data_IF_530217898666
#
_entry.id   IF_530217898666
#
_cell.length_a   1.000
_cell.length_b   1.000
_cell.length_c   1.000
_cell.angle_alpha   90.00
_cell.angle_beta   90.00
_cell.angle_gamma   90.00
#
_symmetry.space_group_name_H-M   'P 1'
#
loop_
_entity.id
_entity.type
_entity.pdbx_description
1 polymer ?
#
# COMPACT_ATOMS: atom_id res chain seq x y z
N UNK A 1 25.90 11.91 17.16
CA UNK A 1 25.32 13.14 16.78
C UNK A 1 23.96 11.99 15.82
N UNK A 2 23.13 11.87 17.11
CA UNK A 2 22.06 11.05 16.18
C UNK A 2 20.58 11.01 15.88
N UNK A 3 20.72 10.27 14.40
CA UNK A 3 20.09 10.11 13.72
C UNK A 3 18.63 10.13 13.87
N UNK A 4 18.04 11.65 13.80
CA UNK A 4 16.29 11.48 13.70
C UNK A 4 15.43 10.86 12.48
N UNK A 5 15.17 9.84 12.35
CA UNK A 5 14.90 9.32 11.21
C UNK A 5 12.70 9.64 11.33
N UNK A 6 12.99 10.66 10.49
CA UNK A 6 11.78 10.77 10.01
C UNK A 6 10.93 9.84 9.31
N UNK A 7 10.18 9.52 9.31
CA UNK A 7 8.59 8.51 8.95
C UNK A 7 7.41 8.90 9.06
N UNK A 8 6.65 8.66 7.87
CA UNK A 8 4.94 8.41 7.65
C UNK A 8 4.59 9.82 6.90
N UNK A 9 3.90 9.29 5.73
CA UNK A 9 2.27 9.46 5.14
C UNK A 9 2.02 8.16 5.45
N UNK A 10 1.04 8.30 5.99
CA UNK A 10 0.31 6.67 5.52
C UNK A 10 -1.18 7.20 5.20
N UNK A 11 -1.21 7.28 3.53
CA UNK A 11 -2.85 6.95 3.18
C UNK A 11 -3.36 5.55 3.45
N UNK A 12 -4.19 6.00 4.10
CA UNK A 12 -4.87 4.25 4.69
C UNK A 12 -6.59 4.54 3.74
N UNK A 13 -6.75 3.40 3.23
CA UNK A 13 -7.76 3.75 2.21
C UNK A 13 -8.22 1.80 2.42
N UNK A 14 -10.18 2.04 3.20
CA UNK A 14 -10.95 1.19 2.98
C UNK A 14 -11.49 0.77 1.68
N UNK A 15 -11.30 0.09 1.24
CA UNK A 15 -12.34 -0.47 0.11
C UNK A 15 -13.48 -0.94 0.46
N UNK A 16 -14.64 -0.10 0.17
CA UNK A 16 -16.06 -0.67 0.60
C UNK A 16 -16.52 -1.08 -1.31
N UNK A 17 -16.67 -2.33 -1.21
CA UNK A 17 -17.38 -3.19 -2.24
C UNK A 17 -18.57 -2.64 -2.67
N UNK A 18 -18.89 -2.46 -3.22
CA UNK A 18 -20.53 -2.27 -4.01
C UNK A 18 -21.65 -2.22 -3.34
N UNK A 19 -22.79 -1.38 -2.96
CA UNK A 19 -24.04 -1.42 -2.94
C UNK A 19 -24.66 -2.63 -2.82
N UNK A 20 -25.07 -2.68 -1.75
CA UNK A 20 -26.74 -3.15 -1.47
C UNK A 20 -27.04 -2.44 0.28
N UNK A 21 -28.23 -2.16 0.39
CA UNK A 21 -28.35 -1.16 1.50
C UNK A 21 -29.13 -2.05 2.47
N UNK A 22 -28.89 -1.91 3.84
CA UNK A 22 -29.93 -2.14 4.95
C UNK A 22 -28.70 -2.21 6.21
N UNK A 23 -29.17 -2.23 8.00
CA UNK A 23 -28.56 -1.26 8.70
C UNK A 23 -27.27 -1.87 9.96
N UNK A 24 -27.08 -1.34 9.81
CA UNK A 24 -26.27 -1.40 11.30
C UNK A 24 -26.35 -2.75 12.56
N UNK A 25 -25.23 -3.44 11.99
CA UNK A 25 -24.44 -4.67 12.73
C UNK A 25 -23.66 -5.55 12.50
N UNK A 26 -22.77 -4.85 11.86
CA UNK A 26 -21.98 -5.76 11.08
C UNK A 26 -20.43 -5.88 10.44
N UNK A 27 -19.58 -5.15 11.52
CA UNK A 27 -18.47 -5.26 11.48
C UNK A 27 -17.47 -6.21 12.46
N UNK A 28 -17.84 -7.36 12.85
CA UNK A 28 -17.36 -8.78 13.33
C UNK A 28 -17.42 -9.82 12.20
N UNK A 29 -18.47 -9.88 10.83
CA UNK A 29 -19.14 -11.19 10.57
C UNK A 29 -18.60 -11.51 8.97
N UNK A 30 -17.38 -10.89 8.58
CA UNK A 30 -17.27 -10.72 7.14
C UNK A 30 -15.24 -10.96 6.87
N UNK A 31 -14.65 -10.58 8.18
CA UNK A 31 -13.33 -11.13 8.43
C UNK A 31 -13.12 -12.62 8.54
N UNK A 32 -14.15 -13.73 8.79
CA UNK A 32 -14.03 -14.59 9.68
C UNK A 32 -14.04 -16.18 8.40
N UNK A 33 -13.95 -15.76 7.45
CA UNK A 33 -14.24 -16.14 5.85
C UNK A 33 -12.95 -16.59 5.35
N UNK A 34 -11.74 -15.97 5.76
CA UNK A 34 -11.05 -16.24 4.71
C UNK A 34 -10.21 -17.92 4.90
N UNK A 35 -10.42 -18.91 4.01
CA UNK A 35 -10.91 -20.05 3.45
C UNK A 35 -9.43 -20.44 2.17
N UNK A 36 -9.15 -19.05 2.14
CA UNK A 36 -7.81 -19.05 0.96
C UNK A 36 -6.74 -20.25 1.60
N UNK A 37 -6.91 -21.53 0.52
CA UNK A 37 -5.37 -22.05 0.93
C UNK A 37 -3.80 -21.50 1.03
N UNK A 38 -3.74 -20.70 0.03
CA UNK A 38 -2.93 -19.43 -0.59
C UNK A 38 -3.17 -18.74 -1.00
N UNK A 39 -2.29 -17.41 -1.22
CA UNK A 39 -2.43 -15.79 -1.52
C UNK A 39 -1.75 -16.00 -2.41
N UNK A 40 -1.56 -15.12 -3.66
CA UNK A 40 -0.91 -15.20 -4.66
C UNK A 40 -0.82 -13.15 -4.97
N UNK A 41 0.31 -12.95 -5.25
CA UNK A 41 0.31 -11.43 -6.09
C UNK A 41 1.85 -11.43 -6.77
N UNK A 42 1.57 -11.60 -8.13
CA UNK A 42 2.54 -11.78 -9.03
C UNK A 42 3.00 -12.92 -9.20
N UNK A 43 4.74 -13.17 -8.94
CA UNK A 43 5.23 -14.22 -8.55
C UNK A 43 5.37 -14.66 -7.12
N UNK A 44 5.51 -14.16 -6.31
CA UNK A 44 4.93 -14.54 -5.18
C UNK A 44 3.53 -15.59 -4.61
N UNK A 45 3.88 -16.79 -4.30
CA UNK A 45 2.34 -17.14 -3.58
C UNK A 45 3.06 -18.21 -2.73
N UNK A 46 1.83 -17.64 -1.33
CA UNK A 46 2.30 -17.75 -0.05
C UNK A 46 1.08 -18.79 0.48
N UNK A 47 1.25 -20.29 0.71
CA UNK A 47 0.73 -21.24 1.62
C UNK A 47 0.16 -20.55 2.71
N UNK A 48 -0.98 -21.31 3.57
CA UNK A 48 -0.95 -20.83 5.05
C UNK A 48 -0.07 -21.00 6.01
N UNK A 49 0.06 -19.91 6.81
CA UNK A 49 1.63 -19.90 7.44
C UNK A 49 2.71 -19.89 6.78
N UNK A 50 2.88 -18.90 5.60
CA UNK A 50 4.51 -19.31 5.07
C UNK A 50 4.16 -17.96 4.45
N UNK A 51 5.26 -17.85 4.29
CA UNK A 51 5.94 -16.50 3.17
C UNK A 51 6.57 -16.82 2.03
N UNK A 52 6.48 -15.85 1.05
CA UNK A 52 7.00 -16.27 -0.33
C UNK A 52 6.86 -14.38 -0.52
N UNK A 53 8.59 -14.23 -1.72
CA UNK A 53 8.77 -13.27 -1.85
C UNK A 53 8.82 -13.31 -3.33
N UNK A 54 8.58 -12.67 -3.82
CA UNK A 54 8.64 -12.76 -5.87
C UNK A 54 8.18 -11.21 -6.14
N UNK A 55 8.09 -11.10 -7.20
CA UNK A 55 8.16 -9.73 -8.35
C UNK A 55 6.27 -9.10 -8.90
N UNK A 56 5.98 -8.61 -8.94
CA UNK A 56 5.16 -8.06 -9.41
C UNK A 56 5.20 -7.35 -10.66
N UNK A 57 5.08 -7.86 -11.82
CA UNK A 57 5.53 -7.10 -13.32
C UNK A 57 4.92 -6.05 -13.65
N UNK A 58 5.59 -4.77 -14.10
CA UNK A 58 4.83 -4.01 -15.17
C UNK A 58 5.90 -4.79 -16.11
N UNK A 59 4.66 -4.65 -17.14
CA UNK A 59 5.14 -4.82 -18.77
C UNK A 59 5.38 -4.04 -19.68
N UNK A 60 6.99 -4.04 -20.19
CA UNK A 60 7.25 -2.77 -21.30
C UNK A 60 5.67 -2.96 -22.43
N UNK A 61 5.90 -1.38 -22.43
CA UNK A 61 4.66 -0.93 -23.51
C UNK A 61 5.70 0.56 -24.30
N UNK A 62 4.97 1.84 -24.08
CA UNK A 62 5.38 3.04 -24.99
C UNK A 62 7.15 3.38 -24.30
N UNK A 63 7.49 2.27 -23.06
CA UNK A 63 8.26 2.70 -22.45
C UNK A 63 9.25 1.43 -21.80
N UNK A 64 9.91 1.35 -21.22
CA UNK A 64 10.60 -0.16 -20.75
C UNK A 64 9.57 -0.19 -19.06
N UNK A 65 10.08 -1.60 -19.36
CA UNK A 65 8.97 -2.65 -18.16
C UNK A 65 10.07 -2.67 -16.76
N UNK A 66 9.41 -2.96 -15.72
CA UNK A 66 10.53 -3.29 -14.65
C UNK A 66 9.55 -4.23 -13.77
N UNK A 67 10.50 -4.69 -12.80
CA UNK A 67 9.50 -5.47 -11.79
C UNK A 67 9.81 -4.60 -10.59
N UNK A 68 8.46 -5.27 -9.57
CA UNK A 68 8.41 -4.75 -8.18
C UNK A 68 8.85 -5.75 -7.65
N UNK A 69 9.65 -5.80 -6.46
CA UNK A 69 9.62 -6.81 -5.19
C UNK A 69 8.49 -6.52 -4.23
N UNK A 70 7.79 -7.58 -4.15
CA UNK A 70 6.54 -8.09 -3.35
C UNK A 70 7.17 -9.18 -2.23
N UNK A 71 6.39 -9.09 -1.29
CA UNK A 71 6.26 -10.34 -0.35
C UNK A 71 4.82 -10.55 -0.02
N UNK A 72 4.66 -11.77 0.03
CA UNK A 72 2.95 -12.00 0.96
C UNK A 72 3.39 -13.30 1.95
N UNK A 73 3.10 -12.61 2.94
CA UNK A 73 3.15 -13.35 4.04
C UNK A 73 1.71 -14.02 4.39
N UNK A 74 0.73 -15.35 4.25
CA UNK A 74 -0.31 -15.76 4.66
C UNK A 74 -0.20 -16.34 6.11
N UNK A 75 -1.08 -15.21 7.03
CA UNK A 75 -0.84 -16.42 8.30
C UNK A 75 -1.91 -17.65 8.72
N UNK A 76 -1.07 -18.29 9.84
CA UNK A 76 -1.63 -19.53 9.71
C UNK A 76 -3.12 -19.13 10.57
N UNK A 77 -3.65 -17.97 10.79
CA UNK A 77 -5.12 -18.08 10.99
C UNK A 77 -5.70 -17.04 10.14
N UNK A 78 -7.25 -17.44 9.69
CA UNK A 78 -7.97 -16.34 8.46
C UNK A 78 -8.01 -14.93 9.66
N UNK A 79 -8.12 -14.16 8.44
CA UNK A 79 -8.30 -12.99 8.62
C UNK A 79 -8.21 -11.90 7.37
N UNK A 80 -8.07 -10.47 7.49
CA UNK A 80 -8.14 -9.48 6.31
C UNK A 80 -7.33 -9.38 5.24
N UNK A 81 -7.28 -9.05 4.77
CA UNK A 81 -5.80 -8.74 3.92
C UNK A 81 -4.98 -7.16 4.20
N UNK A 82 -4.34 -6.98 4.51
CA UNK A 82 -3.84 -5.81 4.33
C UNK A 82 -2.37 -5.55 3.72
N UNK A 83 -2.91 -4.84 2.61
CA UNK A 83 -1.56 -3.82 1.33
C UNK A 83 -0.83 -3.18 2.14
N UNK A 84 0.83 -2.86 2.58
CA UNK A 84 1.43 -2.12 2.73
C UNK A 84 2.25 -1.96 1.21
N UNK A 85 1.82 -0.84 1.13
CA UNK A 85 2.93 0.18 -0.23
C UNK A 85 3.85 0.88 -0.08
N UNK A 86 5.36 0.96 -0.42
CA UNK A 86 6.45 2.11 -0.13
C UNK A 86 6.62 2.39 -1.54
N UNK A 87 7.32 3.66 -1.29
CA UNK A 87 8.34 3.99 -2.26
C UNK A 87 7.92 4.28 -3.58
N UNK A 88 6.99 5.34 -3.45
CA UNK A 88 5.93 5.81 -4.62
C UNK A 88 7.08 7.16 -5.22
N UNK A 89 7.78 7.62 -4.26
CA UNK A 89 8.51 7.90 -4.99
C UNK A 89 10.38 7.48 -4.13
N UNK A 90 11.05 7.07 -5.09
CA UNK A 90 12.16 6.21 -4.38
C UNK A 90 13.28 6.73 -3.89
N UNK A 91 13.35 7.82 -3.33
CA UNK A 91 14.01 8.54 -2.48
C UNK A 91 13.44 8.54 -1.07
N UNK A 92 12.43 8.57 -0.66
CA UNK A 92 12.00 8.21 0.73
C UNK A 92 12.11 6.63 1.76
N UNK A 93 13.76 6.99 1.75
CA UNK A 93 14.30 5.72 2.07
C UNK A 93 13.61 5.21 3.66
N UNK A 94 13.13 5.94 4.26
CA UNK A 94 12.98 5.75 5.55
C UNK A 94 11.50 4.70 5.79
N UNK A 95 9.93 4.64 4.75
CA UNK A 95 9.51 3.96 4.14
C UNK A 95 9.99 2.32 3.73
N UNK A 96 10.65 2.53 3.46
CA UNK A 96 11.05 1.57 2.13
C UNK A 96 11.58 0.24 3.29
N UNK A 97 12.80 1.47 4.33
CA UNK A 97 13.22 0.25 5.08
C UNK A 97 12.10 -0.30 6.38
N UNK A 98 10.94 0.31 6.52
CA UNK A 98 10.40 -0.31 7.61
C UNK A 98 9.75 -1.09 7.09
N UNK A 99 8.99 -1.29 5.63
CA UNK A 99 8.38 -2.44 4.73
C UNK A 99 9.28 -3.27 4.68
N UNK A 100 10.39 -3.33 4.52
CA UNK A 100 11.75 -4.11 4.48
C UNK A 100 11.41 -5.15 5.59
N UNK A 101 11.69 -4.31 6.71
CA UNK A 101 11.81 -4.52 8.42
C UNK A 101 10.57 -5.43 8.56
N UNK A 102 9.61 -5.07 8.04
CA UNK A 102 8.20 -5.81 8.27
C UNK A 102 8.24 -7.17 7.45
N UNK A 103 8.80 -7.35 6.64
CA UNK A 103 8.89 -8.59 6.03
C UNK A 103 10.13 -9.10 6.79
N UNK A 104 10.97 -9.10 7.24
CA UNK A 104 11.49 -9.92 7.84
C UNK A 104 10.92 -10.57 9.36
N UNK A 105 10.50 -9.13 10.15
CA UNK A 105 9.78 -9.57 11.69
C UNK A 105 8.87 -9.97 11.60
N UNK A 106 7.72 -10.03 10.28
CA UNK A 106 6.78 -10.57 11.11
C UNK A 106 6.49 -12.37 10.63
N UNK A 107 6.30 -13.09 11.80
CA UNK A 107 5.73 -14.38 11.97
C UNK A 107 4.84 -14.51 10.99
N UNK A 108 4.76 -15.35 9.88
CA UNK A 108 3.24 -15.91 9.58
C UNK A 108 2.55 -16.90 10.83
N UNK A 109 3.23 -17.72 11.47
CA UNK A 109 2.38 -18.88 12.18
C UNK A 109 1.93 -18.05 13.33
N UNK A 110 2.12 -16.71 13.72
CA UNK A 110 1.03 -15.55 14.76
C UNK A 110 0.17 -14.68 14.00
N UNK A 111 0.20 -14.84 12.59
CA UNK A 111 -0.12 -13.60 11.87
C UNK A 111 -1.71 -14.25 11.48
N UNK A 112 -3.11 -13.37 11.75
CA UNK A 112 -4.32 -13.88 11.71
C UNK A 112 -4.50 -12.73 10.13
N UNK A 113 -4.53 -13.20 8.70
CA UNK A 113 -4.77 -13.27 7.64
C UNK A 113 -4.13 -13.00 6.62
N UNK A 114 -3.48 -11.73 5.96
CA UNK A 114 -2.58 -11.64 5.15
C UNK A 114 -1.74 -10.09 4.76
N UNK A 115 -0.19 -10.10 4.76
CA UNK A 115 -0.42 -8.93 4.66
C UNK A 115 0.60 -9.63 3.22
N UNK A 116 0.48 -8.33 2.15
CA UNK A 116 1.07 -7.99 0.84
C UNK A 116 1.88 -6.94 0.99
N UNK A 117 2.83 -6.56 0.87
CA UNK A 117 4.32 -5.93 1.23
C UNK A 117 4.79 -5.63 -0.06
N UNK A 118 4.71 -4.15 -0.94
CA UNK A 118 5.74 -3.91 -1.69
C UNK A 118 6.34 -2.82 -1.12
N UNK A 119 7.59 -3.13 -0.90
CA UNK A 119 9.02 -1.73 0.00
C UNK A 119 8.81 -0.86 -1.12
N UNK A 120 9.13 -0.96 -2.66
CA UNK A 120 9.35 -0.26 -3.54
C UNK A 120 8.52 -0.45 -4.79
N UNK A 121 7.65 0.49 -5.03
CA UNK A 121 7.00 0.36 -6.52
C UNK A 121 7.30 1.59 -7.34
N UNK A 122 8.40 2.89 -7.22
CA UNK A 122 8.98 3.12 -8.02
C UNK A 122 9.78 2.82 -8.37
N UNK A 123 10.58 1.54 -8.25
CA UNK A 123 11.59 1.21 -8.71
C UNK A 123 13.11 2.40 -9.92
N UNK A 124 12.89 2.51 -10.48
CA UNK A 124 13.36 3.79 -11.39
C UNK A 124 13.87 4.76 -10.44
N UNK A 125 12.94 5.51 -9.78
CA UNK A 125 13.30 6.39 -9.28
C UNK A 125 14.07 5.93 -7.79
N UNK A 126 14.12 5.06 -6.94
CA UNK A 126 15.21 5.19 -6.33
C UNK A 126 16.51 4.73 -7.13
N UNK A 127 16.69 3.83 -7.78
CA UNK A 127 17.85 3.20 -8.48
C UNK A 127 19.15 4.35 -9.14
N UNK A 128 18.36 5.39 -9.49
CA UNK A 128 18.47 6.68 -9.88
C UNK A 128 18.56 7.78 -8.99
N UNK A 129 17.80 7.52 -8.50
CA UNK A 129 17.83 8.76 -6.48
C UNK A 129 17.06 9.77 -7.31
N UNK A 130 16.14 9.86 -8.10
CA UNK A 130 15.28 10.75 -8.24
C UNK A 130 13.66 11.12 -7.38
N UNK A 131 14.18 12.33 -6.93
CA UNK A 131 12.97 12.74 -5.54
C UNK A 131 11.43 13.11 -6.27
N UNK A 132 10.25 12.80 -5.78
CA UNK A 132 8.92 13.29 -6.21
C UNK A 132 8.56 12.47 -7.67
N UNK A 133 9.12 12.50 -8.76
CA UNK A 133 8.76 11.59 -9.73
C UNK A 133 9.96 10.17 -10.23
N UNK A 134 8.60 9.67 -11.41
CA UNK A 134 9.23 8.62 -11.80
C UNK A 134 10.31 9.19 -13.24
N UNK A 135 11.56 9.21 -13.55
CA UNK A 135 12.48 9.63 -14.49
C UNK A 135 12.60 9.33 -15.60
N UNK A 136 11.35 7.66 -15.70
CA UNK A 136 11.34 7.82 -17.32
C UNK A 136 10.22 8.39 -17.81
N UNK A 137 9.20 9.15 -16.99
CA UNK A 137 7.87 9.63 -18.06
C UNK A 137 7.50 10.97 -17.18
N UNK A 138 8.47 11.42 -15.67
CA UNK A 138 8.47 12.57 -15.07
C UNK A 138 7.16 12.56 -14.27
N UNK A 139 6.37 11.31 -14.26
CA UNK A 139 5.35 11.48 -13.13
C UNK A 139 5.73 11.02 -11.77
N UNK A 140 4.46 11.68 -11.10
CA UNK A 140 4.41 11.17 -9.27
C UNK A 140 3.17 10.06 -9.86
N UNK A 141 3.61 8.77 -8.87
CA UNK A 141 3.02 7.74 -8.98
C UNK A 141 1.83 8.14 -7.90
N UNK A 142 2.02 8.88 -7.37
CA UNK A 142 0.69 9.27 -6.18
C UNK A 142 -0.62 9.70 -7.25
N UNK A 143 -0.65 10.16 -8.10
CA UNK A 143 -1.15 10.91 -9.50
C UNK A 143 -2.39 10.30 -10.45
N UNK A 144 -1.68 9.05 -10.90
CA UNK A 144 -2.37 7.86 -11.64
C UNK A 144 -2.80 6.64 -11.09
N UNK A 145 -3.39 6.61 -10.45
CA UNK A 145 -4.50 5.96 -9.64
C UNK A 145 -6.00 5.76 -10.55
N UNK A 146 -6.36 4.87 -10.76
CA UNK A 146 -5.93 3.27 -10.75
C UNK A 146 -5.42 3.13 -12.28
N UNK A 147 -4.32 3.72 -13.00
CA UNK A 147 -3.40 3.43 -13.78
C UNK A 147 -4.21 3.35 -15.46
N UNK A 148 -3.14 3.01 -16.20
CA UNK A 148 -3.49 3.13 -17.73
C UNK A 148 -2.61 1.79 -18.29
N UNK A 149 -3.11 0.70 -18.72
CA UNK A 149 -2.07 -0.21 -18.93
C UNK A 149 -1.57 -0.04 -20.36
N UNK A 150 -1.48 1.10 -21.04
CA UNK A 150 -1.27 1.35 -22.66
C UNK A 150 -0.89 2.77 -22.33
N UNK A 151 -0.50 3.30 -21.10
CA UNK A 151 0.29 4.13 -20.64
C UNK A 151 1.57 3.93 -20.39
N UNK A 152 1.68 5.60 -20.25
CA UNK A 152 3.59 5.41 -19.38
C UNK A 152 3.78 4.67 -18.61
N UNK A 153 5.05 4.38 -18.19
CA UNK A 153 5.68 3.66 -17.06
C UNK A 153 4.69 3.62 -16.19
N UNK A 154 4.52 4.88 -15.55
CA UNK A 154 3.97 5.08 -13.75
C UNK A 154 2.34 4.78 -14.15
N UNK A 155 1.56 4.55 -15.27
CA UNK A 155 0.37 4.49 -15.32
C UNK A 155 -0.01 2.87 -15.52
N UNK A 156 1.26 2.34 -16.44
CA UNK A 156 0.81 0.89 -16.39
C UNK A 156 1.13 0.44 -15.10
N UNK A 157 2.38 0.89 -14.09
CA UNK A 157 2.52 0.39 -12.67
C UNK A 157 1.27 0.47 -11.74
N UNK A 158 0.61 1.88 -12.04
CA UNK A 158 -0.60 1.87 -11.08
C UNK A 158 -1.12 0.98 -11.38
N UNK A 159 -1.56 0.83 -12.60
CA UNK A 159 -2.69 0.12 -13.36
C UNK A 159 -2.16 -1.46 -12.60
N UNK A 160 -1.12 -2.23 -12.34
CA UNK A 160 -0.84 -3.46 -12.42
C UNK A 160 -1.17 -3.58 -10.29
N UNK A 161 -0.54 -2.72 -10.15
CA UNK A 161 -0.65 -2.49 -8.56
C UNK A 161 -2.13 -2.45 -7.98
N UNK A 162 -2.76 -1.83 -8.73
CA UNK A 162 -4.27 -1.45 -8.83
C UNK A 162 -4.87 -3.23 -8.79
N UNK A 163 -5.17 -4.24 -9.75
CA UNK A 163 -5.78 -4.77 -9.89
C UNK A 163 -4.77 -6.15 -9.49
N UNK A 164 -3.86 -5.89 -8.36
CA UNK A 164 -2.75 -7.22 -8.13
C UNK A 164 -2.97 -6.86 -6.50
N UNK A 165 -3.22 -6.09 -6.54
CA UNK A 165 -2.87 -5.12 -4.95
C UNK A 165 -4.00 -4.66 -3.90
N UNK A 166 -4.31 -3.32 -5.18
CA UNK A 166 -5.54 -2.56 -3.86
C UNK A 166 -6.87 -3.30 -4.08
N UNK A 167 -7.40 -3.74 -5.40
CA UNK A 167 -8.43 -4.61 -5.78
C UNK A 167 -8.93 -5.84 -4.95
N UNK A 168 -7.86 -6.41 -4.35
CA UNK A 168 -7.93 -7.69 -3.83
C UNK A 168 -7.87 -7.91 -1.85
N UNK A 169 -7.35 -6.17 -1.68
CA UNK A 169 -7.42 -6.23 0.17
C UNK A 169 -8.43 -5.48 0.20
N UNK A 170 -8.37 -6.14 1.73
CA UNK A 170 -9.72 -5.12 2.46
C UNK A 170 -8.92 -3.81 2.83
N UNK A 171 -7.62 -3.56 3.27
CA UNK A 171 -7.10 -2.32 3.66
C UNK A 171 -5.77 -2.04 2.76
N UNK A 172 -5.39 -0.79 2.71
CA UNK A 172 -4.14 -0.67 2.43
C UNK A 172 -3.79 0.84 3.01
N UNK A 173 -2.64 1.05 3.36
CA UNK A 173 -1.29 1.26 3.86
C UNK A 173 -0.72 2.21 2.89
N UNK A 174 -0.38 3.48 2.43
CA UNK A 174 0.69 3.54 1.30
C UNK A 174 1.35 4.74 2.08
N UNK A 175 2.85 4.01 2.20
CA UNK A 175 3.87 4.77 3.63
C UNK A 175 4.90 5.18 2.62
N UNK A 176 4.87 6.52 3.22
CA UNK A 176 5.84 8.02 2.38
C UNK A 176 6.41 8.02 3.67
N UNK A 177 7.90 8.82 3.03
CA UNK A 177 8.96 9.41 3.75
C UNK A 177 8.50 10.79 3.53
N UNK A 178 9.78 11.62 4.31
CA UNK A 178 10.05 13.10 3.56
C UNK A 178 10.98 12.73 2.48
N UNK A 179 11.03 13.25 1.30
CA UNK A 179 11.88 13.30 -0.05
C UNK A 179 13.34 13.85 0.48
N UNK A 180 14.09 13.62 -0.19
CA UNK A 180 15.18 14.28 -0.42
C UNK A 180 15.51 15.70 -0.11
N UNK A 181 14.68 16.97 -0.27
CA UNK A 181 14.59 18.08 -0.06
C UNK A 181 13.64 18.21 1.29
N UNK A 182 13.07 17.21 1.98
CA UNK A 182 11.94 17.46 2.81
C UNK A 182 12.40 17.03 4.12
N UNK A 183 12.34 17.49 5.36
CA UNK A 183 12.31 17.27 6.53
C UNK A 183 10.89 16.68 7.31
N UNK A 184 10.01 16.25 7.52
CA UNK A 184 8.77 16.28 7.58
C UNK A 184 8.79 15.80 9.30
N UNK A 185 7.58 15.95 10.31
CA UNK A 185 7.24 15.32 11.24
C UNK A 185 6.89 13.87 11.13
N UNK A 186 6.79 12.92 12.02
CA UNK A 186 6.13 11.94 11.95
C UNK A 186 4.17 12.04 12.06
N UNK A 187 3.55 12.10 10.97
CA UNK A 187 2.11 12.33 10.77
C UNK A 187 1.48 11.18 10.53
N UNK A 188 0.11 10.86 10.72
CA UNK A 188 -0.93 9.86 9.05
C UNK A 188 -1.25 11.25 8.83
N UNK A 189 -2.17 10.42 7.96
CA UNK A 189 -3.05 11.77 7.00
C UNK A 189 -4.45 10.77 7.27
N UNK A 190 -5.46 11.16 7.32
CA UNK A 190 -6.99 10.49 7.47
C UNK A 190 -7.82 11.78 6.13
N UNK A 191 -8.38 11.03 5.24
CA UNK A 191 -8.82 11.54 4.25
C UNK A 191 -10.40 11.71 4.65
N UNK A 192 -11.87 12.72 4.79
CA UNK A 192 -12.48 12.20 4.92
C UNK A 192 -13.18 12.61 3.69
N UNK A 193 -13.99 11.30 3.37
CA UNK A 193 -14.40 11.08 2.10
C UNK A 193 -16.21 11.42 1.74
N UNK A 194 -16.91 11.24 2.44
CA UNK A 194 -18.37 11.47 2.75
C UNK A 194 -18.63 10.41 3.10
N UNK A 195 -18.30 9.15 2.45
CA UNK A 195 -18.48 7.61 2.83
C UNK A 195 -18.59 7.21 4.49
N UNK A 196 -19.50 7.92 5.05
CA UNK A 196 -19.55 7.35 6.59
C UNK A 196 -18.86 5.95 7.05
N UNK A 197 -19.00 5.13 6.39
CA UNK A 197 -18.28 3.80 6.73
C UNK A 197 -16.50 3.76 6.62
N UNK A 198 -16.37 4.03 5.35
CA UNK A 198 -14.86 4.08 4.84
C UNK A 198 -14.49 5.65 5.84
N UNK A 199 -15.20 6.54 5.92
CA UNK A 199 -14.00 7.37 7.17
C UNK A 199 -14.14 7.19 8.25
N UNK A 200 -14.88 6.14 8.85
CA UNK A 200 -14.83 5.70 10.31
C UNK A 200 -13.62 4.75 10.29
N UNK A 201 -13.78 4.08 9.50
CA UNK A 201 -12.86 2.59 9.64
C UNK A 201 -10.91 3.04 9.17
N UNK A 202 -10.91 4.25 8.11
CA UNK A 202 -9.74 5.10 7.81
C UNK A 202 -9.40 5.57 8.91
N UNK A 203 -10.65 6.45 9.94
CA UNK A 203 -10.05 7.29 10.68
C UNK A 203 -9.24 5.97 12.07
N UNK A 204 -9.71 4.74 12.52
CA UNK A 204 -9.18 3.57 13.26
C UNK A 204 -8.21 3.45 12.86
N UNK A 205 -7.71 2.96 11.93
CA UNK A 205 -6.53 2.71 10.96
C UNK A 205 -5.15 3.84 11.43
N UNK A 206 -6.09 5.08 11.66
CA UNK A 206 -4.99 6.21 11.39
C UNK A 206 -4.58 6.36 12.81
N UNK A 207 -5.34 5.94 14.09
CA UNK A 207 -5.60 6.20 15.57
C UNK A 207 -4.68 4.86 16.09
N UNK A 208 -4.76 3.79 15.50
CA UNK A 208 -4.27 2.39 15.49
C UNK A 208 -2.58 2.56 15.27
N UNK A 209 -2.42 2.90 14.36
CA UNK A 209 -1.13 3.24 13.44
C UNK A 209 -0.06 4.09 14.42
N UNK A 210 -0.97 5.11 15.75
CA UNK A 210 -0.28 5.80 16.63
C UNK A 210 0.66 6.56 16.43
N UNK A 211 0.87 7.35 15.40
CA UNK A 211 1.56 8.68 15.33
C UNK A 211 0.89 9.62 16.25
N UNK A 212 1.87 10.98 16.73
CA UNK A 212 1.38 11.76 17.52
C UNK A 212 0.44 12.93 16.83
N UNK A 213 0.67 12.80 15.45
CA UNK A 213 -0.20 13.84 14.47
C UNK A 213 -0.88 13.18 13.72
N UNK A 214 -2.46 13.71 13.54
CA UNK A 214 -3.42 13.00 12.23
C UNK A 214 -3.39 14.06 11.26
N UNK A 215 -3.14 14.44 10.15
CA UNK A 215 -3.59 15.36 9.41
C UNK A 215 -5.11 15.11 8.91
N UNK A 216 -6.20 15.70 9.18
CA UNK A 216 -7.44 15.84 8.76
C UNK A 216 -7.19 16.07 7.28
N UNK A 217 -7.69 15.58 6.24
CA UNK A 217 -7.63 16.49 5.06
C UNK A 217 -9.04 15.97 4.35
N UNK A 218 -10.00 17.17 4.26
CA UNK A 218 -11.63 17.35 3.36
C UNK A 218 -11.42 17.57 2.26
N UNK A 219 -10.60 18.30 1.56
CA UNK A 219 -10.63 18.80 0.24
C UNK A 219 -9.65 17.68 -1.03
N UNK A 220 -10.33 16.97 -0.61
CA UNK A 220 -9.10 15.93 -1.62
C UNK A 220 -10.27 15.72 -2.75
N UNK A 221 -9.81 15.81 -3.95
CA UNK A 221 -10.98 15.69 -5.35
C UNK A 221 -11.53 14.34 -5.53
N UNK A 222 -12.90 14.48 -5.48
CA UNK A 222 -13.62 13.47 -5.84
C UNK A 222 -12.95 12.20 -7.47
N UNK A 223 -12.77 11.03 -6.86
CA UNK A 223 -12.34 9.76 -8.21
C UNK A 223 -13.55 10.32 -9.14
N UNK A 224 -13.60 10.51 -10.59
CA UNK A 224 -14.73 10.68 -11.59
C UNK A 224 -15.62 9.46 -11.35
#
# INVERSE_FOLDING_TARGET
>A
MKAREAVSLAVLLSLSGSTSSHPAAGARAQSARDGRPAFTVGTATAQRGQKALGVLNVPAGVDAGYDMPVAVIHGAHPGPVLAVVSGAHGSEYASIVAVEQLITSVSPAELSGTLVLLPIVNVPSFEQIVPHVNPVDGKSMNRFYPGNPSGTQTERASHVITKAVVEPCDHLIDLHGGDLDENLRPYSYWTVTGHQQQDAVSRAMAEAFGLAYIIISTDRPKDP
#
